data_IF_612699481839
#
_entry.id   IF_612699481839
#
_cell.length_a   1.000
_cell.length_b   1.000
_cell.length_c   1.000
_cell.angle_alpha   90.00
_cell.angle_beta   90.00
_cell.angle_gamma   90.00
#
_symmetry.space_group_name_H-M   'P 1'
#
loop_
_entity.id
_entity.type
_entity.pdbx_description
1 polymer ?
#
# COMPACT_ATOMS: atom_id res chain seq x y z
N UNK A 1 -7.06 -8.33 -13.86
CA UNK A 1 -6.92 -7.22 -12.87
C UNK A 1 -5.61 -6.69 -12.57
N UNK A 2 -5.89 -5.58 -11.58
CA UNK A 2 -4.71 -4.52 -11.49
C UNK A 2 -4.02 -5.19 -10.32
N UNK A 3 -2.87 -4.29 -10.06
CA UNK A 3 -2.26 -5.15 -8.69
C UNK A 3 -2.26 -4.07 -7.39
N UNK A 4 -3.86 -3.74 -7.15
CA UNK A 4 -3.96 -3.28 -5.96
C UNK A 4 -5.23 -4.47 -6.01
N UNK A 5 -5.97 -4.70 -6.79
CA UNK A 5 -6.76 -6.20 -6.68
C UNK A 5 -5.96 -7.18 -6.12
N UNK A 6 -4.57 -7.35 -6.55
CA UNK A 6 -3.90 -8.61 -6.14
C UNK A 6 -3.34 -8.73 -5.01
N UNK A 7 -2.84 -6.98 -4.12
CA UNK A 7 -2.67 -7.07 -2.96
C UNK A 7 -3.89 -6.68 -2.35
N UNK A 8 -5.00 -6.24 -2.05
CA UNK A 8 -6.16 -6.53 -1.49
C UNK A 8 -6.76 -8.38 -1.33
N UNK A 9 -6.42 -8.74 -2.25
CA UNK A 9 -6.87 -10.11 -2.10
C UNK A 9 -5.89 -11.01 -0.98
N UNK A 10 -4.30 -10.63 -1.82
CA UNK A 10 -3.43 -11.38 -0.82
C UNK A 10 -3.12 -10.86 0.82
N UNK A 11 -3.80 -9.71 1.38
CA UNK A 11 -3.66 -8.99 2.59
C UNK A 11 -5.55 -9.02 2.86
N UNK A 12 -6.51 -9.59 2.06
CA UNK A 12 -7.46 -9.94 2.71
C UNK A 12 -7.97 -10.11 4.21
N UNK A 13 -6.92 -10.99 4.85
CA UNK A 13 -6.96 -11.34 6.45
C UNK A 13 -6.48 -10.20 7.13
N UNK A 14 -5.53 -9.28 6.32
CA UNK A 14 -5.35 -7.73 7.16
C UNK A 14 -6.22 -7.01 7.29
N UNK A 15 -6.45 -6.02 8.04
CA UNK A 15 -7.46 -5.23 7.77
C UNK A 15 -7.23 -3.62 7.04
N UNK A 16 -6.09 -4.19 5.87
CA UNK A 16 -5.76 -3.22 5.13
C UNK A 16 -7.00 -2.79 4.16
N UNK A 17 -7.24 -1.29 3.83
CA UNK A 17 -7.90 -0.64 2.87
C UNK A 17 -7.91 -1.09 1.90
N UNK A 18 -8.52 -0.89 0.81
CA UNK A 18 -8.44 -1.05 -0.83
C UNK A 18 -8.05 0.07 -1.28
N UNK A 19 -7.96 1.45 -0.57
CA UNK A 19 -7.38 2.90 -0.88
C UNK A 19 -5.47 2.29 -0.24
N UNK A 20 -5.60 2.01 0.86
CA UNK A 20 -4.30 1.72 1.18
C UNK A 20 -3.38 0.68 -0.30
N UNK A 21 -4.25 -0.26 -0.84
CA UNK A 21 -3.66 -0.88 -1.53
C UNK A 21 -3.39 -0.05 -3.37
N UNK A 22 -4.59 0.90 -3.17
CA UNK A 22 -4.54 1.56 -4.13
C UNK A 22 -3.60 2.66 -4.63
N UNK A 23 -2.96 3.25 -3.06
CA UNK A 23 -2.33 4.39 -3.25
C UNK A 23 -0.98 3.58 -3.05
N UNK A 24 -0.31 2.57 -2.74
CA UNK A 24 0.69 1.87 -3.00
C UNK A 24 0.79 1.44 -4.47
N UNK A 25 0.07 0.98 -4.67
CA UNK A 25 0.26 0.76 -5.94
C UNK A 25 0.42 1.83 -7.47
N UNK A 26 0.18 2.97 -6.90
CA UNK A 26 0.36 4.13 -7.88
C UNK A 26 1.42 5.04 -7.31
N UNK A 27 2.28 4.72 -6.42
CA UNK A 27 3.88 4.67 -5.26
C UNK A 27 4.85 4.09 -5.88
N UNK A 28 4.44 2.63 -6.58
CA UNK A 28 5.36 1.77 -6.94
C UNK A 28 5.53 2.37 -8.55
N UNK A 29 3.97 2.17 -9.17
CA UNK A 29 4.37 2.67 -10.33
C UNK A 29 5.32 4.26 -10.71
N UNK A 30 5.38 5.45 -9.75
CA UNK A 30 6.06 6.70 -9.35
C UNK A 30 7.40 6.59 -9.16
N UNK A 31 7.44 5.04 -8.27
CA UNK A 31 9.15 4.74 -7.82
C UNK A 31 9.01 5.92 -6.57
N UNK A 32 7.81 6.56 -5.65
CA UNK A 32 7.91 6.74 -4.75
C UNK A 32 7.59 5.64 -3.60
N UNK A 33 8.79 5.81 -2.83
CA UNK A 33 9.24 5.09 -1.68
C UNK A 33 8.76 5.50 -0.68
N UNK A 34 8.29 6.93 0.06
CA UNK A 34 8.19 7.29 1.45
C UNK A 34 6.85 7.57 1.22
N UNK A 35 5.97 6.94 2.00
CA UNK A 35 4.56 7.75 2.38
C UNK A 35 4.81 8.55 3.27
N UNK A 36 4.33 10.25 3.79
CA UNK A 36 3.51 10.86 4.70
C UNK A 36 2.39 10.64 4.86
N UNK A 37 2.04 9.22 6.00
CA UNK A 37 1.12 8.73 6.88
C UNK A 37 1.28 8.33 8.25
N UNK A 38 -0.06 8.33 8.86
CA UNK A 38 0.31 8.16 10.40
C UNK A 38 -0.08 6.48 10.47
N UNK A 39 -0.28 5.59 9.39
CA UNK A 39 -0.72 4.60 9.00
C UNK A 39 0.43 3.24 8.85
N UNK A 40 0.69 2.53 10.22
CA UNK A 40 1.82 1.54 9.65
C UNK A 40 1.14 0.63 8.77
N UNK A 41 0.55 0.23 7.89
CA UNK A 41 -0.29 -0.45 6.80
C UNK A 41 0.91 -0.34 5.28
N UNK A 42 1.23 0.76 5.71
CA UNK A 42 2.09 1.06 4.36
C UNK A 42 3.08 0.29 4.50
N UNK A 43 3.55 0.11 5.75
CA UNK A 43 4.86 -0.48 5.62
C UNK A 43 4.87 -1.70 5.37
N UNK A 44 3.78 -2.73 6.01
CA UNK A 44 3.11 -4.24 4.82
C UNK A 44 2.78 -4.38 3.34
N UNK A 45 2.95 -3.44 2.75
CA UNK A 45 2.48 -2.82 1.38
C UNK A 45 4.29 -2.64 1.33
N UNK A 46 4.83 -2.61 1.72
CA UNK A 46 6.83 -2.03 1.17
C UNK A 46 6.57 -1.05 1.11
N UNK A 47 6.23 0.42 1.41
CA UNK A 47 6.14 1.78 1.28
C UNK A 47 6.81 2.22 2.76
N UNK A 48 7.70 2.78 3.00
CA UNK A 48 8.19 3.53 3.84
C UNK A 48 7.81 4.56 4.39
N UNK A 49 7.28 4.81 5.66
CA UNK A 49 6.84 5.63 6.39
C UNK A 49 7.98 7.48 6.91
N UNK A 50 7.50 8.45 6.14
CA UNK A 50 8.65 9.45 6.95
C UNK A 50 8.52 9.67 8.32
N UNK A 51 9.72 9.67 8.68
CA UNK A 51 9.55 9.49 10.39
C UNK A 51 10.14 11.26 10.92
#
# INVERSE_FOLDING_TARGET
MTDATRSFEKYADHELSLCDCASAAAMRAKKIRVALAFDRDFEMLGVELAT
#
